data_IF_292122805009
#
_entry.id   IF_292122805009
#
_cell.length_a   1.000
_cell.length_b   1.000
_cell.length_c   1.000
_cell.angle_alpha   90.00
_cell.angle_beta   90.00
_cell.angle_gamma   90.00
#
_symmetry.space_group_name_H-M   'P 1'
#
loop_
_entity.id
_entity.type
_entity.pdbx_description
1 polymer ?
#
# COMPACT_ATOMS: atom_id res chain seq x y z
N UNK A 1 8.47 -17.94 31.02
CA UNK A 1 7.44 -17.56 29.17
C UNK A 1 8.45 -17.01 28.57
N UNK A 2 8.45 -17.84 27.50
CA UNK A 2 9.36 -17.05 26.10
C UNK A 2 8.51 -15.61 25.80
N UNK A 3 8.78 -14.65 26.11
CA UNK A 3 8.37 -13.02 25.84
C UNK A 3 8.28 -13.59 24.04
N UNK A 4 7.10 -13.68 23.44
CA UNK A 4 7.08 -13.81 22.24
C UNK A 4 7.07 -11.90 21.12
N UNK A 5 8.44 -12.20 20.57
CA UNK A 5 8.78 -10.62 20.00
C UNK A 5 8.02 -10.46 18.86
N UNK A 6 6.57 -10.83 19.05
CA UNK A 6 5.45 -10.06 17.93
C UNK A 6 5.42 -8.92 18.11
N UNK A 7 6.04 -7.69 18.11
CA UNK A 7 5.79 -6.34 18.08
C UNK A 7 4.65 -5.93 16.67
N UNK A 8 4.29 -5.05 16.95
CA UNK A 8 3.64 -4.45 15.76
C UNK A 8 4.65 -3.94 14.38
N UNK A 9 6.14 -3.50 14.63
CA UNK A 9 7.02 -3.06 13.74
C UNK A 9 7.12 -4.45 13.15
N UNK A 10 7.17 -5.73 13.95
CA UNK A 10 7.61 -7.30 13.06
C UNK A 10 6.54 -7.39 11.68
N UNK A 11 5.00 -6.78 12.40
CA UNK A 11 4.40 -7.35 11.49
C UNK A 11 4.26 -6.14 10.05
N UNK A 12 4.63 -5.06 10.32
CA UNK A 12 4.96 -3.82 8.98
C UNK A 12 5.88 -4.61 8.38
N UNK A 13 6.94 -5.06 8.53
CA UNK A 13 8.11 -5.79 7.61
C UNK A 13 7.53 -6.85 7.32
N UNK A 14 6.89 -7.95 7.82
CA UNK A 14 6.60 -9.07 7.56
C UNK A 14 5.81 -9.05 5.79
N UNK A 15 4.68 -7.78 6.58
CA UNK A 15 3.47 -7.31 5.35
C UNK A 15 4.70 -6.64 3.77
N UNK A 16 5.76 -5.82 3.86
CA UNK A 16 6.29 -5.17 3.31
C UNK A 16 7.03 -6.72 2.69
N UNK A 17 7.16 -7.70 3.43
CA UNK A 17 7.88 -9.27 2.23
C UNK A 17 6.97 -9.27 1.86
N UNK A 18 5.72 -9.54 2.03
CA UNK A 18 4.64 -10.24 0.94
C UNK A 18 4.05 -9.58 0.25
N UNK A 19 4.44 -8.18 0.19
CA UNK A 19 4.28 -7.01 -1.20
C UNK A 19 5.53 -7.14 -2.24
N UNK A 20 6.59 -7.38 -1.56
CA UNK A 20 7.71 -7.67 -2.44
C UNK A 20 7.77 -9.06 -3.35
N UNK A 21 7.15 -10.10 -2.29
CA UNK A 21 7.11 -11.46 -2.97
C UNK A 21 6.02 -11.73 -3.56
N UNK A 22 5.19 -10.93 -3.84
CA UNK A 22 3.85 -10.76 -5.13
C UNK A 22 4.41 -9.77 -6.09
N UNK A 23 5.43 -8.51 -5.80
CA UNK A 23 5.60 -8.04 -7.16
C UNK A 23 7.07 -9.02 -7.70
N UNK A 24 7.77 -9.73 -6.74
CA UNK A 24 8.61 -10.48 -7.42
C UNK A 24 7.74 -11.81 -8.46
N UNK A 25 6.76 -12.76 -7.61
CA UNK A 25 5.98 -13.26 -8.38
C UNK A 25 5.20 -12.78 -9.66
N UNK A 26 5.29 -11.86 -10.07
CA UNK A 26 4.41 -10.96 -11.06
C UNK A 26 5.72 -10.71 -12.18
N UNK A 27 6.98 -11.16 -11.90
CA UNK A 27 8.37 -10.65 -12.56
C UNK A 27 8.79 -9.35 -12.52
N UNK A 28 8.50 -8.27 -11.36
CA UNK A 28 8.88 -7.29 -11.53
C UNK A 28 10.60 -7.23 -10.99
N UNK A 29 11.41 -6.54 -11.40
CA UNK A 29 12.72 -6.39 -10.34
C UNK A 29 12.55 -5.38 -9.56
N UNK A 30 12.77 -5.96 -7.94
CA UNK A 30 12.57 -5.12 -6.91
C UNK A 30 13.66 -5.05 -6.50
N UNK A 31 14.34 -3.80 -5.57
CA UNK A 31 14.70 -3.68 -5.18
C UNK A 31 14.53 -2.95 -3.63
N UNK A 32 14.95 -3.56 -2.42
CA UNK A 32 14.71 -3.04 -1.56
C UNK A 32 15.84 -2.04 -0.90
N UNK A 33 15.01 -0.99 0.23
CA UNK A 33 15.89 -0.30 0.76
C UNK A 33 16.17 -0.73 2.30
N UNK A 34 17.84 -0.31 2.59
CA UNK A 34 18.32 -0.75 3.48
C UNK A 34 17.89 0.03 4.99
N UNK A 35 17.27 1.44 4.43
CA UNK A 35 16.82 2.52 5.55
C UNK A 35 15.78 3.02 5.02
N UNK A 36 14.61 2.61 5.76
CA UNK A 36 13.12 3.10 5.50
C UNK A 36 13.05 5.32 6.61
N UNK A 37 13.65 5.79 5.74
CA UNK A 37 13.74 7.55 5.88
C UNK A 37 12.81 7.87 5.23
N UNK A 38 12.60 7.67 4.77
CA UNK A 38 11.49 8.25 2.84
C UNK A 38 10.15 8.10 2.81
N UNK A 39 9.86 6.65 3.35
CA UNK A 39 8.54 5.91 3.18
C UNK A 39 8.60 5.57 1.57
N UNK A 40 9.83 4.50 1.78
CA UNK A 40 9.35 4.10 0.45
C UNK A 40 10.24 2.47 1.32
N UNK A 41 9.70 1.19 0.63
CA UNK A 41 9.57 0.31 1.11
C UNK A 41 10.61 -0.40 0.10
N UNK A 42 10.13 -0.10 -1.37
CA UNK A 42 10.91 -0.83 -2.20
C UNK A 42 10.93 -0.13 -3.22
N UNK A 43 12.04 -0.26 -4.23
CA UNK A 43 11.62 -0.01 -5.84
C UNK A 43 11.78 -1.51 -6.64
N UNK A 44 10.70 -0.69 -7.90
CA UNK A 44 10.57 -1.33 -8.87
C UNK A 44 11.26 -0.94 -9.98
N UNK A 45 11.71 -1.27 -10.64
CA UNK A 45 13.31 -1.36 -11.86
C UNK A 45 12.55 -1.73 -13.26
N UNK A 46 12.24 -0.83 -14.27
CA UNK A 46 12.65 -1.83 -15.91
C UNK A 46 13.17 -1.29 -16.48
N UNK A 47 13.69 -1.43 -17.90
CA UNK A 47 14.45 -1.60 -18.46
C UNK A 47 13.53 -1.56 -19.72
N UNK A 48 13.36 -0.54 -20.93
CA UNK A 48 12.72 -0.67 -22.15
C UNK A 48 13.27 0.05 -23.05
N UNK A 49 13.67 -0.46 -24.28
CA UNK A 49 14.23 0.02 -24.97
C UNK A 49 15.30 0.78 -24.68
N UNK A 50 16.06 0.59 -24.03
CA UNK A 50 17.26 1.51 -23.01
C UNK A 50 17.23 2.53 -22.35
N UNK A 51 15.51 2.41 -22.27
CA UNK A 51 15.68 3.90 -20.88
C UNK A 51 15.46 2.39 -19.77
N UNK A 52 15.48 3.65 -18.58
CA UNK A 52 15.68 2.88 -17.22
C UNK A 52 14.93 3.70 -16.61
N UNK A 53 13.48 3.17 -16.42
CA UNK A 53 12.74 3.73 -15.25
C UNK A 53 12.63 3.15 -14.06
N UNK A 54 12.04 3.77 -12.81
CA UNK A 54 12.49 3.21 -11.49
C UNK A 54 10.56 4.42 -11.12
N UNK A 55 10.23 2.95 -10.33
CA UNK A 55 8.93 3.37 -9.25
C UNK A 55 9.28 2.87 -7.72
N UNK A 56 8.54 4.12 -7.10
CA UNK A 56 9.06 4.03 -5.35
C UNK A 56 7.61 3.65 -4.91
N UNK A 57 7.93 2.58 -4.33
CA UNK A 57 6.35 1.87 -3.45
C UNK A 57 6.77 1.97 -2.29
N UNK A 58 5.91 1.92 -1.34
CA UNK A 58 5.12 2.03 -0.04
C UNK A 58 4.39 1.36 0.16
N UNK A 59 4.19 0.40 1.01
CA UNK A 59 3.57 -0.83 0.99
C UNK A 59 2.86 -0.46 2.52
N UNK A 60 1.36 -0.45 2.45
CA UNK A 60 0.80 -0.58 4.00
C UNK A 60 -0.24 -1.77 4.14
N UNK A 61 -0.03 -2.52 5.00
CA UNK A 61 -1.23 -3.82 5.11
C UNK A 61 -2.10 -3.36 6.40
N UNK A 62 -3.35 -4.19 6.79
CA UNK A 62 -3.83 -5.15 7.29
C UNK A 62 -4.04 -6.20 7.36
N UNK A 63 -3.98 -6.91 8.68
CA UNK A 63 -4.34 -8.32 9.40
C UNK A 63 -5.84 -8.28 9.58
N UNK A 64 -5.72 -9.45 9.01
CA UNK A 64 -7.17 -10.41 8.83
C UNK A 64 -7.52 -10.18 11.06
N UNK A 65 -6.75 -10.12 11.42
CA UNK A 65 -7.10 -10.15 13.28
C UNK A 65 -7.49 -8.63 13.47
N UNK A 66 -7.53 -7.76 12.75
CA UNK A 66 -8.36 -6.41 12.63
C UNK A 66 -9.61 -6.34 12.92
N UNK A 67 -10.20 -5.43 13.81
CA UNK A 67 -11.70 -5.12 13.89
C UNK A 67 -12.31 -4.89 12.21
N UNK A 68 -13.08 -6.03 12.06
CA UNK A 68 -13.67 -5.51 10.07
C UNK A 68 -14.21 -4.19 10.01
N UNK A 69 -14.49 -3.68 10.95
CA UNK A 69 -14.23 -1.76 10.67
C UNK A 69 -13.09 -1.45 10.14
N UNK A 70 -11.69 -1.88 10.32
CA UNK A 70 -10.75 -0.96 9.82
C UNK A 70 -10.07 -2.14 8.79
N UNK A 71 -10.91 -3.39 8.25
CA UNK A 71 -10.37 -4.77 7.44
C UNK A 71 -9.52 -3.47 6.10
N UNK A 72 -9.90 -2.50 5.35
CA UNK A 72 -9.76 -1.88 4.63
C UNK A 72 -9.15 -0.40 5.02
N UNK A 73 -9.24 -0.19 6.24
CA UNK A 73 -8.57 1.16 6.24
C UNK A 73 -7.29 1.78 6.60
N UNK A 74 -7.04 2.38 5.78
CA UNK A 74 -5.70 2.93 6.31
C UNK A 74 -5.54 4.54 6.64
N UNK A 75 -4.70 4.74 7.46
CA UNK A 75 -5.26 6.34 8.13
C UNK A 75 -3.69 6.73 8.82
N UNK A 76 -4.26 7.63 9.05
CA UNK A 76 -2.59 8.58 9.52
C UNK A 76 -1.32 8.44 8.32
N UNK A 77 -1.19 8.29 7.19
CA UNK A 77 -0.83 7.99 6.51
C UNK A 77 -0.17 9.43 6.07
N UNK A 78 1.57 9.50 5.86
CA UNK A 78 2.12 10.37 5.03
C UNK A 78 2.14 10.47 3.77
N UNK A 79 2.86 10.98 2.89
CA UNK A 79 2.73 10.81 1.33
C UNK A 79 3.49 12.20 0.73
N UNK A 80 4.39 12.23 1.20
CA UNK A 80 5.38 12.73 0.97
C UNK A 80 6.29 13.12 -0.29
N UNK A 81 5.87 14.67 -1.22
CA UNK A 81 6.21 14.77 -2.21
C UNK A 81 5.68 13.76 -3.14
N UNK A 82 4.58 13.91 -3.20
CA UNK A 82 3.42 13.00 -4.40
C UNK A 82 3.85 13.40 -5.61
N UNK A 83 4.27 12.42 -6.46
CA UNK A 83 4.75 12.65 -7.85
C UNK A 83 4.30 11.22 -8.67
N UNK A 84 4.55 10.99 -10.23
CA UNK A 84 4.17 10.36 -11.55
C UNK A 84 5.16 8.81 -10.61
N UNK A 85 6.21 8.77 -10.09
CA UNK A 85 6.78 7.84 -10.22
C UNK A 85 6.97 6.99 -8.85
N UNK A 86 5.89 7.53 -8.05
CA UNK A 86 5.74 7.08 -6.40
C UNK A 86 4.00 6.15 -6.12
N UNK A 87 4.41 5.26 -5.89
CA UNK A 87 3.19 4.21 -5.47
C UNK A 87 3.17 3.98 -4.26
N UNK A 88 1.66 3.75 -4.07
CA UNK A 88 1.16 2.67 -2.53
C UNK A 88 0.65 1.19 -3.00
N UNK A 89 1.31 0.40 -2.46
CA UNK A 89 0.57 -1.37 -2.46
C UNK A 89 -0.06 -1.06 -1.32
N UNK A 90 -1.45 -1.23 -1.31
CA UNK A 90 -2.40 -1.31 0.07
C UNK A 90 -2.92 -3.08 0.22
N UNK A 91 -2.59 -3.63 1.33
CA UNK A 91 -2.97 -4.67 1.55
C UNK A 91 -3.75 -5.21 2.36
N UNK A 92 -4.86 -6.00 1.70
CA UNK A 92 -5.98 -6.58 3.19
C UNK A 92 -5.90 -8.19 3.00
N UNK A 93 -5.45 -8.49 4.38
CA UNK A 93 -5.60 -9.95 4.52
C UNK A 93 -6.97 -10.42 4.70
N UNK A 94 -7.46 -9.54 5.59
CA UNK A 94 -9.22 -9.87 5.68
C UNK A 94 -10.15 -9.91 4.09
N UNK A 95 -9.84 -9.10 2.95
CA UNK A 95 -10.27 -8.67 2.03
C UNK A 95 -9.43 -9.97 0.91
N UNK A 96 -8.28 -10.23 1.28
CA UNK A 96 -7.21 -10.93 0.26
C UNK A 96 -7.42 -10.26 -1.08
N UNK A 97 -6.81 -9.18 -0.82
CA UNK A 97 -6.84 -8.25 -2.49
C UNK A 97 -5.92 -6.82 -1.70
N UNK A 98 -4.89 -6.54 -3.03
CA UNK A 98 -4.47 -5.47 -3.29
C UNK A 98 -4.65 -4.33 -4.00
N UNK A 99 -4.43 -3.15 -3.57
CA UNK A 99 -4.85 -2.23 -4.42
C UNK A 99 -3.48 -1.35 -4.82
N UNK A 100 -3.13 -0.88 -5.95
CA UNK A 100 -1.96 -0.30 -6.33
C UNK A 100 -2.40 1.45 -7.02
N UNK A 101 -2.11 2.10 -5.75
CA UNK A 101 -2.81 3.55 -6.34
C UNK A 101 -1.36 4.70 -6.37
N UNK A 102 -1.35 5.09 -7.35
CA UNK A 102 -0.81 6.68 -7.28
C UNK A 102 -0.46 7.15 -6.41
N UNK A 103 0.65 7.52 -6.14
CA UNK A 103 0.63 8.84 -4.66
C UNK A 103 -0.24 9.92 -5.38
N UNK A 104 -0.43 10.45 -6.67
CA UNK A 104 -0.91 11.94 -7.26
C UNK A 104 -2.54 11.30 -6.57
N UNK A 105 -3.07 10.20 -7.31
CA UNK A 105 -3.91 9.49 -7.56
C UNK A 105 -4.57 9.94 -5.67
N UNK A 106 -3.86 9.09 -4.68
CA UNK A 106 -4.30 8.62 -3.62
C UNK A 106 -4.59 10.37 -2.81
N UNK A 107 -3.92 11.38 -2.85
CA UNK A 107 -3.81 12.38 -2.20
C UNK A 107 -5.09 13.10 -3.07
N UNK A 108 -6.12 12.69 -3.86
CA UNK A 108 -7.27 13.27 -4.27
C UNK A 108 -8.21 12.26 -4.08
N UNK A 109 -7.76 11.04 -3.64
CA UNK A 109 -9.37 10.06 -3.08
C UNK A 109 -9.41 9.78 -2.09
N UNK A 110 -8.01 10.43 -1.25
CA UNK A 110 -7.98 10.04 0.56
C UNK A 110 -8.99 11.14 1.05
N UNK A 111 -9.05 11.21 2.31
CA UNK A 111 -9.18 12.16 3.25
C UNK A 111 -7.86 12.42 3.88
N UNK A 112 -7.99 13.98 3.94
CA UNK A 112 -6.58 15.13 4.83
C UNK A 112 -7.23 15.14 5.66
N UNK A 113 -6.73 15.05 6.96
CA UNK A 113 -6.68 15.56 8.50
C UNK A 113 -6.46 17.12 8.24
N UNK A 114 -7.19 17.96 8.07
CA UNK A 114 -6.78 19.68 8.32
C UNK A 114 -6.83 20.15 9.74
N UNK A 115 -6.52 19.46 11.18
CA UNK A 115 -6.91 19.66 11.93
C UNK A 115 -6.12 18.67 13.13
N UNK A 116 -5.44 18.91 14.35
CA UNK A 116 -5.24 18.45 15.28
C UNK A 116 -3.71 17.68 15.55
N UNK A 117 -3.63 16.74 15.88
CA UNK A 117 -1.87 16.02 16.22
C UNK A 117 -1.63 15.46 14.50
N UNK A 118 -2.57 15.11 14.40
CA UNK A 118 -2.59 14.44 12.79
C UNK A 118 -2.39 15.07 11.21
N UNK A 119 -2.67 16.35 12.05
CA UNK A 119 -2.68 17.78 10.70
C UNK A 119 -2.04 17.34 9.29
N UNK A 120 -2.38 17.44 7.91
CA UNK A 120 -1.67 16.88 7.21
C UNK A 120 -1.47 14.95 6.30
N UNK A 121 -2.00 14.65 7.63
CA UNK A 121 -1.83 13.18 7.25
C UNK A 121 -3.09 12.91 6.32
N UNK A 122 -3.03 11.32 5.55
CA UNK A 122 -4.25 11.34 5.16
C UNK A 122 -4.48 9.74 5.49
N UNK A 123 -5.98 9.43 5.26
CA UNK A 123 -6.54 8.01 5.47
C UNK A 123 -7.82 8.01 4.35
N UNK A 124 -7.60 6.61 4.16
CA UNK A 124 -8.34 6.01 2.96
C UNK A 124 -8.99 4.63 3.63
N UNK A 125 -9.99 4.53 3.12
CA UNK A 125 -10.94 3.15 3.65
C UNK A 125 -11.56 2.32 2.23
N UNK A 126 -10.86 1.84 1.88
CA UNK A 126 -11.05 0.62 0.55
C UNK A 126 -12.11 -0.28 0.64
N UNK A 127 -12.69 -0.46 1.59
CA UNK A 127 -13.70 -1.45 2.28
C UNK A 127 -14.82 -1.20 2.85
N UNK A 128 -15.77 -1.61 2.76
CA UNK A 128 -17.07 -1.74 2.88
C UNK A 128 -17.41 -2.62 3.95
N UNK A 129 -18.11 -2.39 5.52
CA UNK A 129 -18.66 -3.34 6.00
C UNK A 129 -20.32 -3.65 6.06
N UNK A 130 -20.68 -4.35 5.32
CA UNK A 130 -22.32 -4.67 5.04
C UNK A 130 -23.05 -5.11 6.80
N UNK A 131 -24.54 -4.54 6.72
CA UNK A 131 -24.90 -5.47 7.68
C UNK A 131 -24.91 -6.91 8.35
N UNK A 132 -24.48 -7.59 7.36
CA UNK A 132 -24.22 -8.81 7.55
C UNK A 132 -23.00 -9.41 8.27
N UNK A 133 -22.30 -7.72 8.56
CA UNK A 133 -20.65 -8.57 8.88
C UNK A 133 -20.08 -8.69 7.54
N UNK A 134 -20.51 -8.59 6.66
CA UNK A 134 -19.37 -9.20 5.27
C UNK A 134 -18.88 -8.10 5.30
N UNK A 135 -17.18 -7.97 5.06
CA UNK A 135 -16.58 -7.17 4.80
C UNK A 135 -16.01 -7.33 3.13
N UNK A 136 -15.98 -5.93 1.99
CA UNK A 136 -15.91 -6.18 0.76
C UNK A 136 -15.59 -5.11 0.27
N UNK A 137 -14.58 -5.65 -0.71
CA UNK A 137 -13.71 -4.27 -1.22
C UNK A 137 -15.07 -3.24 -1.75
N UNK A 138 -14.30 -1.74 -1.54
CA UNK A 138 -15.18 -0.63 -1.76
C UNK A 138 -15.40 -0.45 -3.34
N UNK A 139 -16.87 -0.75 -4.28
CA UNK A 139 -16.69 -0.38 -5.53
C UNK A 139 -15.96 0.92 -6.12
N UNK A 140 -15.83 1.95 -5.18
CA UNK A 140 -14.97 3.08 -5.78
C UNK A 140 -13.93 3.23 -5.81
N UNK A 141 -13.24 1.98 -5.49
CA UNK A 141 -11.37 1.72 -5.65
C UNK A 141 -11.79 0.75 -6.77
N UNK A 142 -12.51 0.36 -7.41
CA UNK A 142 -12.39 -1.06 -8.13
C UNK A 142 -11.24 -0.60 -9.42
N UNK A 143 -10.87 0.52 -9.79
CA UNK A 143 -9.90 1.13 -10.67
C UNK A 143 -8.34 0.45 -10.12
N UNK A 144 -8.60 0.18 -8.79
CA UNK A 144 -7.16 0.46 -8.21
C UNK A 144 -6.61 -1.22 -7.58
N UNK A 145 -8.17 -2.22 -7.59
CA UNK A 145 -7.96 -3.31 -7.15
C UNK A 145 -7.53 -4.14 -7.86
N UNK A 146 -6.02 -4.76 -7.40
CA UNK A 146 -5.05 -6.57 -7.84
C UNK A 146 -4.90 -5.75 -9.26
N UNK A 147 -4.70 -4.05 -9.98
CA UNK A 147 -4.58 -3.70 -10.84
C UNK A 147 -2.47 -3.24 -11.00
N UNK A 148 -1.75 -4.28 -10.46
CA UNK A 148 -0.84 -4.31 -11.06
C UNK A 148 -0.38 -3.85 -12.21
N UNK A 149 -1.21 -3.97 -13.51
CA UNK A 149 -0.72 -3.39 -14.71
C UNK A 149 -0.83 -1.94 -14.80
N UNK A 150 -0.92 -1.08 -13.61
CA UNK A 150 -1.05 0.45 -13.45
C UNK A 150 0.80 0.44 -12.99
N UNK A 151 1.19 -0.24 -12.37
CA UNK A 151 2.98 0.08 -12.25
C UNK A 151 3.68 -1.02 -13.09
N UNK A 152 3.36 -1.69 -13.92
CA UNK A 152 3.49 -2.20 -15.14
C UNK A 152 3.24 -1.13 -16.58
N UNK A 153 2.15 -0.03 -16.81
CA UNK A 153 2.11 0.72 -17.91
C UNK A 153 3.15 2.05 -16.83
N UNK A 154 3.45 2.25 -15.59
CA UNK A 154 4.18 3.26 -15.75
C UNK A 154 5.45 3.02 -15.62
N UNK A 155 5.77 1.87 -15.97
CA UNK A 155 7.11 1.72 -16.15
C UNK A 155 8.00 1.29 -17.51
N UNK A 156 6.18 1.46 -18.96
CA UNK A 156 6.29 1.40 -19.79
C UNK A 156 7.06 2.41 -20.48
#
# INVERSE_FOLDING_TARGET
MARRFWSSASFGKRQEYVAIAELLRRGFDVYQTLVDDKGIDCIVRRENNGELRYLDIQVKARSKDCSPRNAGRFAGMEVPNPRPNYYFIFYSEHIDAYWEIPSLDLISIASQNKKGKNKGKYSVNLSNLRATGAVVPSPRFDRYKNSFHLIEEALM
#
